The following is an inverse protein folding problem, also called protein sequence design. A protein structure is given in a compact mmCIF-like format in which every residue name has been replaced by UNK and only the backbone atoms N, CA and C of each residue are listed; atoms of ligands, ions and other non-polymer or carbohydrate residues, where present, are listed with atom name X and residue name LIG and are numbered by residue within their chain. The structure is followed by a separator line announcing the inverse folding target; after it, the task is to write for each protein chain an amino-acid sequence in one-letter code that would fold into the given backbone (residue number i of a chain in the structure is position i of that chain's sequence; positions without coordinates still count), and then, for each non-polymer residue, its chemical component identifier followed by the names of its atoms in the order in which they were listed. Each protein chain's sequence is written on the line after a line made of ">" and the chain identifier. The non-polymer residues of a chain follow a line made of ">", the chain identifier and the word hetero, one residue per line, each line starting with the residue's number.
data_IF_449831899379
#
_entry.id   IF_449831899379
#
_cell.length_a   1.000
_cell.length_b   1.000
_cell.length_c   1.000
_cell.angle_alpha   90.00
_cell.angle_beta   90.00
_cell.angle_gamma   90.00
#
_symmetry.space_group_name_H-M   'P 1'
#
loop_
_entity.id
_entity.type
_entity.pdbx_description
1 polymer ?
#
# COMPACT_ATOMS: atom_id res chain seq x y z
N UNK A 1 16.77 -11.48 7.89
CA UNK A 1 15.96 -10.29 7.34
C UNK A 1 16.78 -9.92 6.06
N UNK A 2 15.69 -9.58 5.21
CA UNK A 2 16.02 -8.38 3.87
C UNK A 2 16.18 -7.31 4.56
N UNK A 3 16.72 -5.93 3.74
CA UNK A 3 16.75 -5.22 4.27
C UNK A 3 15.94 -4.00 3.13
N UNK A 4 15.35 -2.92 3.22
CA UNK A 4 15.10 -1.79 2.04
C UNK A 4 16.44 -1.54 1.91
N UNK A 5 16.13 -1.09 0.26
CA UNK A 5 17.05 -0.47 -0.39
C UNK A 5 16.96 1.40 0.14
N UNK A 6 18.19 1.71 0.50
CA UNK A 6 18.16 3.14 1.09
C UNK A 6 17.92 4.05 -0.41
N UNK A 7 17.09 5.29 0.08
CA UNK A 7 17.46 6.15 -1.03
C UNK A 7 15.92 6.01 -1.36
N UNK A 8 14.75 5.51 -1.98
CA UNK A 8 13.73 5.00 -2.31
C UNK A 8 12.94 6.40 -1.88
N UNK A 9 12.25 6.33 -2.43
CA UNK A 9 11.02 7.49 -2.13
C UNK A 9 10.14 6.60 -1.79
N UNK A 10 8.97 6.80 -0.93
CA UNK A 10 7.71 6.02 -0.80
C UNK A 10 6.86 6.81 -1.82
N UNK A 11 5.78 6.06 -2.42
CA UNK A 11 4.75 6.20 -3.62
C UNK A 11 3.54 7.90 -2.70
N UNK A 12 3.31 8.38 -3.00
CA UNK A 12 2.28 9.55 -2.34
C UNK A 12 1.28 8.77 -2.16
N UNK A 13 0.46 9.25 -0.71
CA UNK A 13 -0.81 8.45 -0.33
C UNK A 13 -1.77 8.88 -1.54
N UNK A 14 -2.79 8.13 -1.33
CA UNK A 14 -3.80 8.25 -2.12
C UNK A 14 -4.77 9.23 -1.67
N UNK A 15 -5.02 9.99 -2.87
CA UNK A 15 -6.11 11.15 -2.65
C UNK A 15 -7.48 10.79 -2.79
N UNK A 16 -8.26 10.65 -2.27
CA UNK A 16 -9.96 10.73 -1.81
C UNK A 16 -10.63 11.53 -2.35
N UNK A 17 -9.67 13.50 -2.50
CA UNK A 17 -10.47 14.08 -3.28
C UNK A 17 -10.77 14.08 -4.54
N UNK A 18 -11.59 15.24 -4.79
CA UNK A 18 -11.78 14.94 -6.88
C UNK A 18 -12.34 13.56 -7.15
N UNK A 19 -11.51 13.57 -8.21
CA UNK A 19 -12.26 12.38 -8.93
C UNK A 19 -11.17 11.08 -8.70
N UNK A 20 -11.45 10.25 -7.56
CA UNK A 20 -11.01 8.88 -7.09
C UNK A 20 -10.27 7.73 -7.96
N UNK A 21 -11.11 7.37 -9.09
CA UNK A 21 -10.80 6.59 -10.01
C UNK A 21 -9.44 6.95 -10.72
N UNK A 22 -9.12 8.48 -10.89
CA UNK A 22 -8.13 8.54 -11.56
C UNK A 22 -7.20 8.75 -10.57
N UNK A 23 -7.64 8.68 -9.48
CA UNK A 23 -5.95 8.83 -8.22
C UNK A 23 -6.16 7.57 -8.20
N UNK A 24 -7.35 6.72 -7.66
CA UNK A 24 -6.47 5.02 -7.66
C UNK A 24 -5.58 4.61 -8.72
N UNK A 25 -6.04 4.73 -9.91
CA UNK A 25 -4.98 4.61 -10.81
C UNK A 25 -3.64 5.04 -10.95
N UNK A 26 -3.38 6.52 -10.27
CA UNK A 26 -2.36 7.29 -10.32
C UNK A 26 -1.19 6.61 -8.82
N UNK A 27 -2.00 6.17 -7.54
CA UNK A 27 -1.62 5.10 -6.39
C UNK A 27 -1.04 4.51 -6.93
N UNK A 28 -1.95 3.35 -7.64
CA UNK A 28 -1.52 1.79 -8.03
C UNK A 28 -0.30 1.91 -8.82
N UNK A 29 0.02 2.45 -9.67
CA UNK A 29 1.07 3.01 -10.28
C UNK A 29 2.17 2.92 -9.72
N UNK A 30 2.32 3.97 -8.79
CA UNK A 30 3.40 4.19 -8.10
C UNK A 30 3.45 3.44 -7.09
N UNK A 31 2.56 2.44 -6.18
CA UNK A 31 2.86 1.23 -5.60
C UNK A 31 3.61 0.43 -5.90
N UNK A 32 2.86 -0.34 -7.55
CA UNK A 32 3.72 -1.14 -8.17
C UNK A 32 4.88 -0.79 -8.85
N UNK A 33 5.58 0.63 -9.05
CA UNK A 33 6.75 0.91 -9.30
C UNK A 33 7.87 0.76 -7.99
N UNK A 34 7.39 1.28 -6.85
CA UNK A 34 7.56 1.10 -5.24
C UNK A 34 7.94 -0.16 -5.06
N UNK A 35 6.94 -1.70 -5.48
CA UNK A 35 7.49 -2.98 -4.92
C UNK A 35 8.79 -3.24 -5.50
N UNK A 36 8.53 -3.15 -6.77
CA UNK A 36 9.57 -3.25 -7.43
C UNK A 36 11.07 -3.06 -7.52
N UNK A 37 11.05 -1.46 -6.98
CA UNK A 37 12.81 -1.10 -6.42
C UNK A 37 12.80 -1.02 -4.91
N UNK A 38 12.01 -1.32 -4.53
CA UNK A 38 11.91 -2.02 -2.87
C UNK A 38 12.21 -2.99 -2.68
N UNK A 39 12.52 -3.83 -3.51
CA UNK A 39 12.26 -5.22 -3.92
C UNK A 39 11.28 -5.68 -2.61
N UNK A 40 10.17 -5.50 -2.71
CA UNK A 40 9.49 -6.19 -1.40
C UNK A 40 8.51 -7.64 -2.18
N UNK A 41 9.09 -8.61 -2.95
CA UNK A 41 8.65 -10.13 -3.27
C UNK A 41 9.59 -10.65 -2.30
N UNK A 42 11.13 -10.20 -1.49
CA UNK A 42 12.09 -10.79 -0.67
C UNK A 42 11.09 -10.93 0.97
N UNK A 43 9.92 -9.83 1.12
CA UNK A 43 9.78 -9.98 2.39
C UNK A 43 8.25 -10.83 2.12
N UNK A 44 7.93 -11.38 3.83
CA UNK A 44 6.57 -12.14 3.95
C UNK A 44 5.11 -11.24 3.65
N UNK A 45 4.22 -12.02 3.09
CA UNK A 45 2.65 -11.33 2.92
C UNK A 45 2.28 -9.95 4.10
N UNK A 46 2.65 -10.52 4.85
CA UNK A 46 2.56 -9.24 6.19
C UNK A 46 3.06 -8.49 6.63
N UNK A 47 4.46 -8.35 6.30
CA UNK A 47 5.27 -7.26 5.69
C UNK A 47 4.97 -6.33 5.05
N UNK A 48 4.37 -6.59 3.84
CA UNK A 48 3.97 -6.15 2.31
C UNK A 48 2.55 -5.55 2.27
N UNK A 49 1.73 -6.23 3.25
CA UNK A 49 0.33 -5.68 3.95
C UNK A 49 0.91 -4.55 4.60
N UNK A 50 1.43 -4.33 5.63
CA UNK A 50 2.12 -3.40 6.34
C UNK A 50 2.82 -2.42 5.94
N UNK A 51 3.24 -2.26 5.06
CA UNK A 51 3.71 -1.41 3.93
C UNK A 51 3.16 -0.54 3.24
N UNK A 52 2.07 -1.52 2.89
CA UNK A 52 0.97 -1.08 1.87
C UNK A 52 0.17 0.21 2.82
N UNK A 53 -0.09 -0.52 3.94
CA UNK A 53 -1.39 -0.21 4.83
C UNK A 53 -0.21 1.22 4.90
N UNK A 54 0.55 1.38 5.52
CA UNK A 54 1.65 2.56 5.73
C UNK A 54 1.62 3.74 5.12
N UNK A 55 1.81 4.00 3.69
CA UNK A 55 1.28 4.48 2.37
C UNK A 55 0.46 4.81 1.77
N UNK A 56 -0.95 4.00 1.88
CA UNK A 56 -2.07 4.44 1.39
C UNK A 56 -2.95 5.42 1.99
N UNK A 57 -2.61 6.20 2.70
CA UNK A 57 -3.26 7.35 3.57
C UNK A 57 -4.21 7.28 4.50
N UNK A 58 -4.32 7.89 5.38
CA UNK A 58 -5.13 7.96 6.67
C UNK A 58 -6.68 7.75 6.50
N UNK A 59 -7.33 8.34 5.38
CA UNK A 59 -8.77 8.36 4.99
C UNK A 59 -9.16 7.31 4.51
N UNK A 60 -8.05 6.47 3.74
CA UNK A 60 -8.04 5.15 3.53
C UNK A 60 -8.16 4.04 4.51
N UNK A 61 -7.14 4.42 4.83
CA UNK A 61 -6.51 3.82 6.11
C UNK A 61 -8.16 3.47 7.46
N UNK A 62 -8.81 4.51 7.24
CA UNK A 62 -10.22 4.23 7.86
C UNK A 62 -11.18 3.84 7.14
N UNK A 63 -11.35 3.67 6.00
CA UNK A 63 -12.26 3.13 5.42
C UNK A 63 -11.93 1.47 5.66
N UNK A 64 -10.60 0.72 5.36
CA UNK A 64 -10.13 -0.65 5.54
C UNK A 64 -10.50 -0.99 6.97
N UNK A 65 -10.40 -0.06 8.07
CA UNK A 65 -10.40 -0.57 9.50
C UNK A 65 -11.69 -0.71 9.62
N UNK A 66 -12.40 -0.02 9.12
CA UNK A 66 -13.93 -0.16 9.03
C UNK A 66 -14.58 -1.27 8.26
N UNK A 67 -14.13 -1.89 7.40
CA UNK A 67 -14.25 -3.54 6.99
C UNK A 67 -14.47 -4.58 7.85
N UNK A 68 -15.60 -5.33 7.94
CA UNK A 68 -15.80 -6.69 8.88
C UNK A 68 -15.45 -7.44 7.80
N UNK A 69 -13.87 -7.69 7.50
CA UNK A 69 -13.01 -8.82 7.11
C UNK A 69 -13.47 -10.28 8.05
N UNK A 70 -14.38 -10.68 7.16
CA UNK A 70 -14.88 -12.51 7.58
C UNK A 70 -13.36 -13.05 7.53
N UNK A 71 -13.04 -13.41 8.58
CA UNK A 71 -11.87 -14.31 8.49
C UNK A 71 -12.46 -15.94 8.63
N UNK A 72 -12.62 -16.40 7.29
CA UNK A 72 -13.29 -17.44 6.94
C UNK A 72 -12.13 -18.55 7.48
N UNK A 73 -12.71 -18.93 8.76
CA UNK A 73 -11.65 -20.26 9.01
C UNK A 73 -12.35 -21.45 8.08
N UNK A 74 -11.33 -21.55 7.49
CA UNK A 74 -11.37 -23.03 6.75
C UNK A 74 -9.81 -23.41 6.65
#
# INVERSE_FOLDING_TARGET
>A
MPSLPSGIKLPPPLKTDGNLATNWKRFERAWDNYVIVARLERFNEKYKMAMFLSVIGEDVLEIFDGMDFITGNQ
#
